data_IF_217964419833
#
_entry.id   IF_217964419833
#
_cell.length_a   1.000
_cell.length_b   1.000
_cell.length_c   1.000
_cell.angle_alpha   90.00
_cell.angle_beta   90.00
_cell.angle_gamma   90.00
#
_symmetry.space_group_name_H-M   'P 1'
#
loop_
_entity.id
_entity.type
_entity.pdbx_description
1 polymer ?
#
# COMPACT_ATOMS: atom_id res chain seq x y z
N UNK A 1 -32.88 -13.20 -0.99
CA UNK A 1 -31.76 -12.03 -0.48
C UNK A 1 -32.24 -11.14 -1.33
N UNK A 2 -32.92 -10.35 -1.48
CA UNK A 2 -33.34 -8.88 -2.78
C UNK A 2 -33.69 -8.05 -1.91
N UNK A 3 -33.74 -7.92 -0.77
CA UNK A 3 -34.31 -6.72 0.20
C UNK A 3 -33.30 -5.67 1.03
N UNK A 4 -31.74 -6.20 1.06
CA UNK A 4 -30.96 -5.11 1.73
C UNK A 4 -30.17 -4.22 0.64
N UNK A 5 -31.27 -3.25 -0.02
CA UNK A 5 -30.54 -2.27 -1.42
C UNK A 5 -30.77 -1.32 -0.55
N UNK A 6 -30.69 -0.85 0.92
CA UNK A 6 -31.54 0.08 1.76
C UNK A 6 -30.29 1.42 1.15
N UNK A 7 -31.03 2.23 0.55
CA UNK A 7 -30.22 3.82 0.09
C UNK A 7 -28.48 4.12 0.85
N UNK A 8 -27.83 3.81 0.43
CA UNK A 8 -26.89 4.45 1.72
C UNK A 8 -26.45 5.70 1.71
N UNK A 9 -27.08 6.50 0.77
CA UNK A 9 -27.18 8.22 1.10
C UNK A 9 -28.28 8.32 2.62
N UNK A 10 -29.57 7.52 2.28
CA UNK A 10 -30.84 7.22 3.47
C UNK A 10 -29.95 7.07 4.92
N UNK A 11 -29.48 5.96 4.68
CA UNK A 11 -28.62 5.35 5.86
C UNK A 11 -27.34 6.45 6.54
N UNK A 12 -26.67 7.37 5.43
CA UNK A 12 -25.88 8.18 6.45
C UNK A 12 -26.55 9.10 6.70
N UNK A 13 -27.40 9.80 6.27
CA UNK A 13 -28.65 10.68 6.80
C UNK A 13 -29.12 10.59 8.44
N UNK A 14 -29.22 9.25 8.04
CA UNK A 14 -30.36 8.86 9.93
C UNK A 14 -28.77 9.11 10.71
N UNK A 15 -27.43 8.59 10.22
CA UNK A 15 -26.43 8.80 10.97
C UNK A 15 -25.91 10.08 11.30
N UNK A 16 -25.79 11.25 10.57
CA UNK A 16 -26.44 12.56 10.41
C UNK A 16 -26.71 12.69 11.63
N UNK A 17 -28.46 12.64 11.32
CA UNK A 17 -29.10 12.98 12.66
C UNK A 17 -29.09 12.63 14.03
N UNK A 18 -28.23 11.51 14.22
CA UNK A 18 -28.19 10.61 15.37
C UNK A 18 -26.48 10.86 16.20
N UNK A 19 -25.61 11.80 14.97
CA UNK A 19 -24.70 12.54 15.62
C UNK A 19 -25.23 13.47 16.13
N UNK A 20 -26.20 14.50 15.72
CA UNK A 20 -26.93 15.87 16.02
C UNK A 20 -27.55 15.56 17.86
N UNK A 21 -27.97 14.18 17.76
CA UNK A 21 -28.97 13.99 18.81
C UNK A 21 -28.36 14.64 20.05
N UNK A 22 -29.06 15.36 21.20
CA UNK A 22 -28.69 15.87 22.51
C UNK A 22 -28.10 14.18 23.61
N UNK A 23 -28.48 13.52 23.27
CA UNK A 23 -27.95 12.50 23.87
C UNK A 23 -26.65 11.66 23.14
N UNK A 24 -25.94 11.24 24.26
CA UNK A 24 -24.41 11.22 24.07
C UNK A 24 -24.10 9.49 24.07
N UNK A 25 -25.69 8.68 24.31
CA UNK A 25 -25.17 7.16 23.89
C UNK A 25 -25.52 7.50 22.29
N UNK A 26 -26.53 7.69 21.97
CA UNK A 26 -27.04 7.76 20.49
C UNK A 26 -25.98 8.98 19.44
N UNK A 27 -25.30 9.62 19.76
CA UNK A 27 -24.37 10.15 19.28
C UNK A 27 -23.00 8.92 19.40
N UNK A 28 -22.68 8.71 20.17
CA UNK A 28 -21.70 7.42 20.34
C UNK A 28 -22.24 5.82 19.65
N UNK A 29 -23.09 5.76 19.24
CA UNK A 29 -23.68 4.91 18.43
C UNK A 29 -23.94 5.07 16.97
N UNK A 30 -24.06 6.48 16.76
CA UNK A 30 -24.01 6.99 15.01
C UNK A 30 -21.94 7.23 14.78
N UNK A 31 -21.52 7.67 16.01
CA UNK A 31 -20.11 7.41 15.28
C UNK A 31 -19.65 6.28 15.18
N UNK A 32 -19.28 5.42 16.34
CA UNK A 32 -19.52 3.32 15.66
C UNK A 32 -20.30 3.23 14.45
N UNK A 33 -21.48 3.17 14.43
CA UNK A 33 -22.04 2.55 12.85
C UNK A 33 -21.61 3.24 11.62
N UNK A 34 -21.03 4.77 11.89
CA UNK A 34 -20.73 5.21 10.92
C UNK A 34 -19.35 4.51 9.91
N UNK A 35 -18.55 4.22 10.93
CA UNK A 35 -17.37 3.22 10.45
C UNK A 35 -17.57 2.04 9.86
N UNK A 36 -18.68 1.65 10.01
CA UNK A 36 -19.37 0.15 9.38
C UNK A 36 -20.06 0.64 8.22
N UNK A 37 -20.70 1.47 8.06
CA UNK A 37 -21.35 2.06 7.06
C UNK A 37 -19.84 2.01 5.52
N UNK A 38 -19.14 3.27 6.47
CA UNK A 38 -17.83 3.84 5.52
C UNK A 38 -17.11 2.22 5.19
N UNK A 39 -17.28 1.37 5.45
CA UNK A 39 -16.47 0.12 5.98
C UNK A 39 -16.78 -0.94 4.66
N UNK A 40 -18.00 -0.83 4.65
CA UNK A 40 -18.79 -1.91 4.15
C UNK A 40 -19.38 -1.38 2.54
N UNK A 41 -19.74 0.14 2.62
CA UNK A 41 -20.57 0.44 1.75
C UNK A 41 -20.03 1.52 1.26
N UNK A 42 -19.97 2.19 -0.36
CA UNK A 42 -19.16 3.18 -1.34
C UNK A 42 -20.87 4.05 -1.08
N UNK A 43 -20.19 5.43 -1.05
CA UNK A 43 -21.74 6.40 -0.72
C UNK A 43 -20.77 7.81 -0.68
N UNK A 44 -21.63 8.77 -0.81
CA UNK A 44 -21.24 10.28 -0.69
C UNK A 44 -21.55 10.64 0.78
N UNK A 45 -20.25 10.13 1.23
CA UNK A 45 -20.44 10.17 3.12
C UNK A 45 -20.10 11.88 3.23
N UNK A 46 -19.91 12.61 2.42
CA UNK A 46 -19.30 14.16 3.25
C UNK A 46 -20.06 14.66 4.38
N UNK A 47 -21.12 14.78 3.85
CA UNK A 47 -22.01 15.66 5.27
C UNK A 47 -21.75 14.78 6.51
N UNK A 48 -21.98 13.10 6.44
CA UNK A 48 -21.53 12.52 7.40
C UNK A 48 -20.26 12.54 8.12
N UNK A 49 -19.07 12.24 7.44
CA UNK A 49 -17.82 12.44 7.96
C UNK A 49 -17.39 14.14 8.36
N UNK A 50 -17.93 14.99 7.91
CA UNK A 50 -17.96 16.25 8.54
C UNK A 50 -18.20 16.18 9.63
N UNK A 51 -19.57 15.60 10.13
CA UNK A 51 -20.87 16.10 11.20
C UNK A 51 -19.88 14.85 12.48
N UNK A 52 -18.86 14.12 11.89
CA UNK A 52 -18.35 12.78 12.72
C UNK A 52 -17.03 13.70 13.12
N UNK A 53 -16.83 14.54 12.35
CA UNK A 53 -14.88 15.25 12.52
C UNK A 53 -15.64 16.44 13.89
N UNK A 54 -17.07 17.31 13.71
CA UNK A 54 -17.26 17.91 14.99
C UNK A 54 -17.59 17.17 16.12
N UNK A 55 -17.38 15.92 15.99
CA UNK A 55 -17.42 15.13 17.39
C UNK A 55 -16.11 14.66 17.84
N UNK A 56 -14.99 15.12 17.98
CA UNK A 56 -13.49 15.52 18.01
C UNK A 56 -13.74 16.16 19.44
N UNK A 57 -14.80 17.18 19.41
CA UNK A 57 -14.43 17.97 20.80
C UNK A 57 -15.80 18.20 21.30
N UNK A 58 -16.68 16.60 21.67
CA UNK A 58 -18.16 16.90 22.30
C UNK A 58 -17.44 16.76 23.75
N UNK A 59 -18.62 16.77 24.15
CA UNK A 59 -18.00 17.25 25.60
C UNK A 59 -17.95 15.88 26.14
N UNK A 60 -18.87 14.62 25.98
CA UNK A 60 -18.36 13.16 26.42
C UNK A 60 -17.41 12.67 25.98
N UNK A 61 -16.51 12.43 26.73
CA UNK A 61 -15.24 11.32 26.17
C UNK A 61 -15.48 10.38 25.91
N UNK A 62 -16.68 9.43 25.58
CA UNK A 62 -16.55 8.35 25.38
C UNK A 62 -17.50 8.79 23.65
N UNK A 63 -17.96 9.73 22.99
CA UNK A 63 -18.21 9.78 21.99
C UNK A 63 -17.07 10.86 21.55
N UNK A 64 -15.64 11.47 22.02
CA UNK A 64 -14.61 12.21 21.48
C UNK A 64 -13.95 10.72 20.91
N UNK A 65 -13.55 9.54 22.03
CA UNK A 65 -12.79 8.50 21.60
C UNK A 65 -13.60 7.35 20.43
N UNK A 66 -15.23 7.67 20.26
CA UNK A 66 -15.60 6.87 19.20
C UNK A 66 -15.51 7.67 18.03
N UNK A 67 -15.61 8.65 17.79
CA UNK A 67 -15.44 9.69 16.78
C UNK A 67 -13.93 9.80 16.16
N UNK A 68 -12.74 10.00 17.05
CA UNK A 68 -11.46 9.30 16.60
C UNK A 68 -11.13 7.93 16.80
N UNK A 69 -11.58 6.78 17.04
CA UNK A 69 -11.80 5.88 16.33
C UNK A 69 -11.89 5.46 15.32
N UNK A 70 -13.25 6.07 14.81
CA UNK A 70 -13.65 6.06 13.46
C UNK A 70 -13.13 6.14 12.43
N UNK A 71 -12.22 7.26 12.46
CA UNK A 71 -11.37 8.06 11.63
C UNK A 71 -9.94 7.24 11.17
N UNK A 72 -9.82 5.90 12.12
CA UNK A 72 -8.45 5.32 12.25
C UNK A 72 -8.74 4.39 10.94
N UNK A 73 -9.46 4.07 9.85
CA UNK A 73 -9.53 3.06 9.16
C UNK A 73 -10.57 3.97 7.68
N UNK A 74 -10.77 5.08 7.76
CA UNK A 74 -11.13 6.10 6.77
C UNK A 74 -10.52 6.21 4.93
N UNK A 75 -9.26 6.44 6.02
CA UNK A 75 -8.29 6.91 4.77
C UNK A 75 -8.80 8.00 4.12
N UNK A 76 -8.66 8.03 2.83
CA UNK A 76 -9.20 9.09 1.98
C UNK A 76 -10.53 10.04 1.84
N UNK A 77 -11.15 8.97 2.47
CA UNK A 77 -12.60 9.21 3.10
C UNK A 77 -13.03 10.25 3.86
N UNK A 78 -11.57 10.15 5.06
CA UNK A 78 -11.75 11.35 5.70
C UNK A 78 -11.81 12.46 5.50
N UNK A 79 -11.60 12.86 4.26
CA UNK A 79 -11.03 13.88 3.81
C UNK A 79 -11.87 15.57 4.12
N UNK A 80 -13.29 15.52 4.26
CA UNK A 80 -14.40 16.17 4.94
C UNK A 80 -14.26 16.52 6.37
N UNK A 81 -13.37 16.08 7.48
CA UNK A 81 -13.32 15.98 8.67
C UNK A 81 -11.26 16.43 8.86
N UNK A 82 -10.65 17.05 7.66
CA UNK A 82 -9.06 17.44 7.78
C UNK A 82 -9.19 18.17 8.70
N UNK A 83 -10.32 19.08 8.76
CA UNK A 83 -9.69 20.76 9.19
C UNK A 83 -9.62 20.50 10.89
N UNK A 84 -10.65 19.94 11.21
CA UNK A 84 -11.40 19.11 12.53
C UNK A 84 -10.53 18.26 12.97
N UNK A 85 -9.80 17.08 11.96
CA UNK A 85 -8.93 16.72 12.72
C UNK A 85 -7.15 17.53 13.25
N UNK A 86 -7.21 18.32 12.05
CA UNK A 86 -5.97 19.20 12.01
C UNK A 86 -5.88 19.82 13.23
N UNK A 87 -6.74 20.85 13.62
CA UNK A 87 -7.48 22.07 14.59
C UNK A 87 -7.06 20.82 15.77
N UNK A 88 -7.49 19.86 16.09
CA UNK A 88 -7.99 18.92 17.18
C UNK A 88 -6.07 18.55 17.80
N UNK A 89 -5.96 17.73 16.18
CA UNK A 89 -4.35 17.93 16.51
C UNK A 89 -2.99 18.97 16.95
N UNK A 90 -3.20 20.18 15.91
CA UNK A 90 -2.63 20.61 16.64
C UNK A 90 -3.01 21.60 18.62
N UNK A 91 -4.01 21.82 18.81
CA UNK A 91 -4.19 22.19 19.98
C UNK A 91 -3.61 21.08 20.90
N UNK A 92 -3.01 19.55 20.50
CA UNK A 92 -2.31 19.13 22.05
C UNK A 92 -1.34 18.45 21.08
N UNK A 93 -0.59 19.46 20.33
CA UNK A 93 1.39 19.46 20.35
C UNK A 93 2.37 18.95 21.26
N UNK A 94 1.99 20.03 21.98
CA UNK A 94 2.81 20.13 23.55
C UNK A 94 2.47 18.74 24.76
N UNK A 95 1.56 17.99 23.85
CA UNK A 95 0.80 17.38 24.79
C UNK A 95 2.06 15.79 24.53
N UNK A 96 2.75 15.77 23.62
CA UNK A 96 3.46 14.39 22.90
C UNK A 96 4.43 13.89 23.98
N UNK A 97 4.70 14.25 24.69
CA UNK A 97 5.48 13.70 25.50
C UNK A 97 5.03 12.42 27.04
N UNK A 98 3.93 12.47 26.51
CA UNK A 98 3.10 11.25 27.60
C UNK A 98 2.79 11.26 28.87
N UNK A 99 2.81 13.13 28.76
CA UNK A 99 2.53 13.45 30.33
C UNK A 99 0.83 13.39 30.27
N UNK A 100 -0.03 12.81 29.86
CA UNK A 100 -1.53 13.12 29.80
C UNK A 100 -2.18 11.60 29.96
N UNK A 101 -3.68 11.17 30.56
CA UNK A 101 -4.00 10.34 30.45
C UNK A 101 -3.87 8.86 29.36
N UNK A 102 -4.05 7.98 29.49
CA UNK A 102 -3.46 6.71 28.31
C UNK A 102 -4.92 6.96 27.12
N UNK A 103 -6.01 7.48 27.82
CA UNK A 103 -7.06 7.09 26.79
C UNK A 103 -6.66 8.32 25.81
N UNK A 104 -6.36 9.20 26.27
CA UNK A 104 -6.26 10.82 25.58
C UNK A 104 -5.13 10.44 24.92
N UNK A 105 -3.92 9.92 25.36
CA UNK A 105 -2.57 9.53 24.09
C UNK A 105 -3.26 8.82 22.79
N UNK A 106 -3.98 7.77 22.90
CA UNK A 106 -4.13 6.84 22.45
C UNK A 106 -5.43 7.76 21.33
N UNK A 107 -6.17 8.26 21.63
CA UNK A 107 -7.16 9.26 20.51
C UNK A 107 -6.74 9.92 19.74
N UNK A 108 -5.39 10.53 20.23
CA UNK A 108 -5.02 11.78 19.67
C UNK A 108 -3.96 11.03 18.59
N UNK A 109 -3.06 9.92 18.90
CA UNK A 109 -2.74 8.98 18.06
C UNK A 109 -3.30 8.75 17.22
N UNK A 110 -4.55 8.02 16.77
CA UNK A 110 -5.33 7.95 15.90
C UNK A 110 -5.88 9.14 15.48
N UNK A 111 -6.08 10.89 15.63
CA UNK A 111 -6.52 11.64 14.96
C UNK A 111 -5.24 11.83 14.27
N UNK A 112 -3.73 11.78 14.42
CA UNK A 112 -2.82 12.05 14.22
C UNK A 112 -2.56 11.09 13.12
N UNK A 113 -2.90 10.04 12.94
CA UNK A 113 -2.55 8.84 12.02
C UNK A 113 -3.54 8.93 10.94
N UNK A 114 -4.62 9.36 11.02
CA UNK A 114 -6.01 9.65 10.49
C UNK A 114 -5.29 10.73 9.94
N UNK A 115 -5.34 11.95 10.02
CA UNK A 115 -4.73 13.51 9.44
C UNK A 115 -3.38 13.00 8.52
N UNK A 116 -2.34 11.78 8.97
CA UNK A 116 -1.32 11.48 8.10
C UNK A 116 -1.80 10.69 6.90
N UNK A 117 -2.76 10.08 7.44
CA UNK A 117 -3.52 9.29 6.06
C UNK A 117 -3.25 9.49 5.00
N UNK A 118 -4.30 10.75 5.54
CA UNK A 118 -5.09 11.26 4.71
C UNK A 118 -3.71 12.43 3.54
N UNK A 119 -2.56 12.30 4.07
CA UNK A 119 -1.19 12.99 3.41
C UNK A 119 -1.20 14.45 3.39
N UNK A 120 -2.04 15.18 5.01
CA UNK A 120 -2.02 16.41 5.22
C UNK A 120 -1.07 16.80 5.94
N UNK A 121 -0.46 17.84 5.26
CA UNK A 121 1.00 18.42 5.64
C UNK A 121 0.83 19.37 6.84
N UNK A 122 -0.42 19.51 7.51
CA UNK A 122 -0.35 20.04 8.95
C UNK A 122 -0.23 18.63 10.09
N UNK A 123 -0.22 17.74 9.65
CA UNK A 123 0.72 16.57 10.17
C UNK A 123 2.12 16.40 10.36
N UNK A 124 2.39 17.02 9.62
CA UNK A 124 4.21 17.23 9.48
C UNK A 124 4.96 17.28 10.56
N UNK A 125 4.71 18.53 11.18
CA UNK A 125 5.32 19.11 12.54
C UNK A 125 5.16 17.95 13.73
N UNK A 126 4.14 17.28 13.53
CA UNK A 126 4.21 15.97 14.45
C UNK A 126 4.79 15.25 13.90
N UNK A 127 4.61 14.53 13.01
CA UNK A 127 5.77 13.27 12.49
C UNK A 127 7.05 13.83 12.91
N UNK A 128 7.33 14.57 12.26
CA UNK A 128 8.52 15.21 13.01
C UNK A 128 9.29 14.91 14.19
N UNK A 129 8.52 15.60 15.04
CA UNK A 129 8.71 15.56 16.75
C UNK A 129 9.16 14.38 16.97
N UNK A 130 7.79 13.53 16.61
CA UNK A 130 7.55 12.22 16.99
C UNK A 130 9.02 11.39 16.85
N UNK A 131 9.50 11.46 15.31
CA UNK A 131 10.90 10.74 14.92
C UNK A 131 12.15 11.43 15.93
N UNK A 132 12.24 12.72 16.18
CA UNK A 132 12.97 13.48 16.76
C UNK A 132 13.13 12.64 18.47
N UNK A 133 11.94 13.49 19.12
CA UNK A 133 11.54 12.99 20.29
C UNK A 133 11.61 11.45 20.80
N UNK A 134 11.06 10.66 19.94
CA UNK A 134 10.85 8.88 20.91
C UNK A 134 12.12 8.30 20.53
N UNK A 135 12.53 7.39 22.05
CA UNK A 135 13.17 6.47 21.71
C UNK A 135 13.31 5.72 20.98
N UNK A 136 11.94 5.68 20.45
CA UNK A 136 11.97 4.26 19.14
C UNK A 136 10.99 4.60 18.12
N UNK A 137 11.37 4.71 16.85
CA UNK A 137 10.71 5.09 16.14
C UNK A 137 9.00 3.87 15.93
N UNK A 138 8.13 4.84 15.75
CA UNK A 138 6.87 4.30 15.78
C UNK A 138 6.71 3.76 14.42
N UNK A 139 5.92 2.35 14.30
CA UNK A 139 5.63 2.03 12.82
C UNK A 139 4.58 2.94 12.43
N UNK A 140 3.54 3.58 13.18
CA UNK A 140 2.23 4.04 12.53
C UNK A 140 2.66 5.40 11.46
N UNK A 141 4.38 6.19 12.15
CA UNK A 141 4.44 7.34 11.92
C UNK A 141 5.60 6.87 10.21
N UNK A 142 6.33 5.76 10.71
CA UNK A 142 6.70 5.19 9.42
C UNK A 142 6.25 4.91 8.22
N UNK A 143 5.16 3.82 8.58
CA UNK A 143 4.06 3.69 7.40
C UNK A 143 3.55 4.90 6.93
N UNK A 144 3.34 5.96 7.50
CA UNK A 144 2.83 6.99 6.87
C UNK A 144 3.60 8.04 6.13
N UNK A 145 4.77 8.14 6.25
CA UNK A 145 6.01 8.54 5.63
C UNK A 145 5.47 8.84 3.75
N UNK A 146 4.91 7.54 3.78
CA UNK A 146 4.70 7.50 2.19
C UNK A 146 3.77 8.69 1.59
N UNK A 147 3.07 9.19 2.18
CA UNK A 147 1.61 10.41 1.93
C UNK A 147 2.48 11.83 1.98
N UNK A 148 4.19 11.79 2.16
CA UNK A 148 4.46 13.15 2.34
C UNK A 148 5.91 12.87 1.52
N UNK A 149 5.80 13.05 0.43
CA UNK A 149 6.84 12.78 -0.47
C UNK A 149 7.38 14.49 -0.62
N UNK A 150 6.55 15.65 -0.34
CA UNK A 150 6.70 16.74 -1.35
C UNK A 150 7.65 17.53 0.25
N UNK A 151 7.38 16.88 0.93
CA UNK A 151 8.20 16.93 2.41
C UNK A 151 9.55 15.92 2.83
N UNK A 152 10.38 15.94 1.82
CA UNK A 152 11.45 14.82 2.30
C UNK A 152 13.03 15.70 2.65
N UNK A 153 12.45 16.41 2.98
CA UNK A 153 13.38 17.77 3.74
C UNK A 153 13.21 17.72 5.10
N UNK A 154 11.62 17.63 5.55
CA UNK A 154 11.59 17.24 7.08
C UNK A 154 12.04 15.77 7.43
N UNK A 155 12.13 14.98 6.96
CA UNK A 155 11.97 13.58 7.20
C UNK A 155 12.97 12.70 7.12
N UNK A 156 13.80 13.41 5.67
CA UNK A 156 15.47 12.36 5.29
C UNK A 156 16.16 12.01 6.14
N UNK A 157 16.62 14.05 6.34
CA UNK A 157 17.85 14.11 7.40
C UNK A 157 17.64 13.72 8.74
N UNK A 158 16.83 12.85 9.34
CA UNK A 158 16.40 12.46 10.63
C UNK A 158 16.96 11.10 10.74
N UNK A 159 16.08 10.48 9.42
CA UNK A 159 16.08 9.10 8.79
C UNK A 159 17.63 8.69 9.11
N UNK A 160 18.18 9.73 8.04
CA UNK A 160 19.67 9.21 8.26
C UNK A 160 20.49 9.72 9.32
N UNK A 161 20.16 10.56 10.41
CA UNK A 161 20.89 10.33 11.73
C UNK A 161 20.70 9.09 12.68
N UNK A 162 19.26 8.91 12.26
CA UNK A 162 18.66 7.32 12.98
C UNK A 162 19.19 6.72 12.41
N UNK A 163 19.63 6.14 11.27
CA UNK A 163 20.56 5.06 10.75
C UNK A 163 21.74 4.84 10.56
N UNK A 164 22.15 6.58 10.50
CA UNK A 164 23.43 6.65 10.76
C UNK A 164 24.27 5.93 12.22
N UNK A 165 22.91 6.05 13.75
CA UNK A 165 24.03 5.89 14.69
C UNK A 165 23.20 4.39 15.37
N UNK A 166 22.24 3.75 14.12
CA UNK A 166 21.70 2.41 14.34
C UNK A 166 23.16 1.49 13.69
N UNK A 167 23.62 1.87 12.81
CA UNK A 167 24.43 1.05 11.98
C UNK A 167 25.93 0.60 12.64
N UNK A 168 26.45 1.02 13.54
CA UNK A 168 28.24 1.01 14.13
C UNK A 168 26.99 -0.16 15.19
N UNK A 169 26.07 0.25 15.92
CA UNK A 169 25.96 -0.71 16.82
C UNK A 169 24.36 -1.46 16.49
N UNK A 170 24.54 -2.15 15.54
CA UNK A 170 23.16 -3.04 15.05
C UNK A 170 22.35 -4.26 15.74
N UNK A 171 23.54 -4.56 16.36
CA UNK A 171 23.21 -5.81 17.21
C UNK A 171 21.64 -5.09 18.47
N UNK A 172 22.54 -4.36 18.94
CA UNK A 172 21.42 -3.50 20.00
C UNK A 172 20.34 -2.55 18.98
N UNK A 173 20.46 -2.30 18.46
CA UNK A 173 19.49 -0.87 16.95
C UNK A 173 19.03 -1.42 15.91
N UNK A 174 19.01 -2.63 15.60
CA UNK A 174 18.59 -3.95 15.06
C UNK A 174 16.71 -3.36 14.35
N UNK A 175 16.16 -2.85 15.27
CA UNK A 175 14.97 -2.02 15.02
C UNK A 175 14.59 -1.06 14.49
N UNK A 176 15.70 -0.33 15.03
CA UNK A 176 15.65 0.91 14.97
C UNK A 176 15.87 1.37 13.31
N UNK A 177 17.07 0.58 12.86
CA UNK A 177 17.44 0.54 11.78
C UNK A 177 16.73 0.40 10.43
N UNK A 178 15.90 -1.04 10.72
CA UNK A 178 15.01 -1.20 10.33
C UNK A 178 13.74 -0.44 9.82
N UNK A 179 13.69 0.43 10.61
CA UNK A 179 12.17 1.06 10.84
C UNK A 179 12.70 2.39 9.93
N UNK A 180 13.72 3.35 10.26
CA UNK A 180 14.31 3.84 9.43
C UNK A 180 14.83 3.69 7.83
N UNK A 181 15.24 2.18 7.54
CA UNK A 181 14.53 2.07 6.15
C UNK A 181 13.74 1.86 5.65
N UNK A 182 12.42 1.40 5.83
CA UNK A 182 11.49 1.77 5.87
C UNK A 182 10.48 3.07 5.77
N UNK A 183 11.16 3.88 6.69
CA UNK A 183 11.12 5.14 6.65
C UNK A 183 11.29 5.83 5.47
N UNK A 184 12.83 5.54 4.73
CA UNK A 184 13.51 6.32 3.95
C UNK A 184 12.55 5.70 2.33
N UNK A 185 12.43 4.39 2.06
CA UNK A 185 11.98 3.73 0.94
C UNK A 185 10.51 4.74 1.02
N UNK A 186 9.65 4.59 2.38
CA UNK A 186 8.28 5.73 1.81
C UNK A 186 8.09 6.57 1.55
N UNK A 187 9.16 7.68 2.04
CA UNK A 187 9.27 8.81 1.52
C UNK A 187 9.99 9.22 0.34
N UNK A 188 10.88 8.24 0.11
CA UNK A 188 11.94 8.31 -1.18
C UNK A 188 13.26 9.04 -0.70
N UNK A 189 13.42 8.74 0.25
CA UNK A 189 14.65 9.57 0.50
C UNK A 189 16.23 9.17 -0.14
N UNK A 190 16.42 9.60 -1.44
CA UNK A 190 17.34 9.08 -1.95
C UNK A 190 18.79 9.36 -1.57
N UNK A 191 18.74 10.30 -0.97
CA UNK A 191 19.43 11.27 -0.11
C UNK A 191 20.59 10.34 0.85
N UNK A 192 19.63 9.18 1.07
CA UNK A 192 20.11 8.21 2.39
C UNK A 192 21.30 7.20 1.22
N UNK A 193 21.59 7.21 0.43
CA UNK A 193 22.09 6.03 -0.24
C UNK A 193 23.58 5.74 0.10
N UNK A 194 24.31 6.32 0.43
CA UNK A 194 25.64 6.43 1.06
C UNK A 194 25.41 5.96 2.76
N UNK A 195 24.37 5.81 3.61
CA UNK A 195 23.72 4.99 4.65
C UNK A 195 22.98 3.90 4.61
N UNK A 196 23.03 3.51 3.01
CA UNK A 196 22.26 1.89 3.02
C UNK A 196 22.99 1.00 2.12
N UNK A 197 24.39 1.78 1.35
CA UNK A 197 25.44 1.46 1.06
C UNK A 197 26.71 0.49 2.13
N UNK A 198 26.53 1.42 3.04
CA UNK A 198 27.46 1.09 4.28
C UNK A 198 26.69 -0.23 5.33
N UNK A 199 25.53 0.17 5.16
CA UNK A 199 24.39 -1.05 6.00
C UNK A 199 24.37 -2.51 5.38
N UNK A 200 23.96 -2.49 3.75
CA UNK A 200 23.84 -3.31 3.46
C UNK A 200 25.19 -4.84 3.68
N UNK A 201 26.32 -4.32 3.36
CA UNK A 201 27.16 -5.63 3.77
C UNK A 201 27.43 -5.10 5.31
N UNK A 202 27.21 -5.00 6.57
CA UNK A 202 26.83 -5.21 7.84
C UNK A 202 25.79 -6.21 8.14
N UNK A 203 24.46 -5.92 7.22
CA UNK A 203 23.26 -6.83 7.45
C UNK A 203 23.25 -7.93 7.01
N UNK A 204 24.36 -8.43 5.74
CA UNK A 204 24.57 -9.53 5.36
C UNK A 204 26.02 -10.36 6.26
N UNK A 205 26.88 -10.00 6.66
CA UNK A 205 27.86 -10.18 7.47
C UNK A 205 26.86 -10.63 8.63
N UNK A 206 26.55 -10.08 9.15
CA UNK A 206 25.52 -10.73 10.09
C UNK A 206 24.92 -11.25 10.24
N UNK A 207 24.61 -12.02 9.01
CA UNK A 207 23.07 -12.78 8.55
C UNK A 207 21.55 -12.30 8.52
N UNK A 208 21.63 -11.15 8.76
CA UNK A 208 20.32 -10.74 8.77
C UNK A 208 19.47 -10.01 7.73
N UNK A 209 18.86 -11.44 7.02
CA UNK A 209 18.34 -11.98 6.22
C UNK A 209 17.19 -10.42 5.85
N UNK A 210 16.56 -10.19 6.75
CA UNK A 210 15.24 -9.11 6.97
C UNK A 210 15.78 -8.07 6.70
N UNK A 211 16.82 -7.25 7.35
CA UNK A 211 17.47 -6.35 7.11
C UNK A 211 18.34 -5.61 5.73
N UNK A 212 18.80 -7.05 5.23
CA UNK A 212 19.12 -6.76 4.17
C UNK A 212 18.12 -6.94 2.67
N UNK A 213 17.19 -7.64 2.83
CA UNK A 213 16.02 -7.44 1.97
C UNK A 213 15.82 -5.89 1.79
N UNK A 214 15.16 -5.55 2.97
CA UNK A 214 14.37 -4.14 3.03
C UNK A 214 15.59 -3.36 2.65
N UNK A 215 17.03 -3.52 2.24
CA UNK A 215 17.93 -2.71 2.35
C UNK A 215 17.82 -2.35 1.12
N UNK A 216 17.72 -3.50 0.20
CA UNK A 216 17.74 -4.05 -1.24
C UNK A 216 16.28 -3.46 -1.51
N UNK A 217 15.75 -3.98 -1.15
CA UNK A 217 14.22 -3.54 -1.53
C UNK A 217 14.07 -1.42 -1.16
N UNK A 218 14.34 -0.89 -0.65
CA UNK A 218 14.94 0.47 -0.70
C UNK A 218 15.44 0.82 -2.02
N UNK A 219 16.91 0.58 -1.87
CA UNK A 219 17.66 0.59 -3.12
C UNK A 219 16.74 0.58 -4.78
N UNK A 220 16.15 -0.36 -4.78
CA UNK A 220 15.34 -0.80 -5.64
C UNK A 220 14.23 0.49 -5.87
N UNK A 221 14.10 1.44 -4.93
CA UNK A 221 12.59 2.53 -5.17
C UNK A 221 13.47 4.13 -5.54
N UNK A 222 15.00 3.55 -5.30
CA UNK A 222 15.47 4.94 -6.12
C UNK A 222 15.76 4.93 -7.57
N UNK A 223 15.81 3.21 -8.28
CA UNK A 223 15.77 3.34 -9.52
C UNK A 223 17.47 3.83 -9.98
N UNK A 224 17.65 4.07 -10.90
CA UNK A 224 19.07 3.94 -11.47
C UNK A 224 20.53 4.52 -10.98
N UNK A 225 19.96 4.92 -9.95
CA UNK A 225 20.91 5.94 -9.04
C UNK A 225 21.10 4.96 -7.82
N UNK A 226 20.69 3.73 -7.39
CA UNK A 226 21.00 2.76 -6.71
C UNK A 226 22.21 2.08 -6.41
N UNK A 227 23.27 2.51 -7.24
CA UNK A 227 24.31 1.85 -7.33
C UNK A 227 25.02 0.50 -7.85
N UNK A 228 25.36 0.49 -8.88
CA UNK A 228 25.17 -0.87 -9.60
C UNK A 228 26.45 -1.98 -9.13
N UNK A 229 27.35 -1.25 -9.10
CA UNK A 229 28.78 -1.91 -8.88
C UNK A 229 28.71 -2.46 -7.52
N UNK A 230 28.26 -1.96 -6.41
CA UNK A 230 27.71 -2.13 -5.36
C UNK A 230 26.58 -3.20 -4.85
N UNK A 231 25.59 -3.33 -5.81
CA UNK A 231 24.99 -4.20 -5.51
C UNK A 231 24.88 -5.61 -6.45
N UNK A 232 25.93 -6.06 -7.33
CA UNK A 232 26.35 -6.65 -8.83
C UNK A 232 26.55 -7.83 -7.39
N UNK A 233 27.50 -7.87 -7.04
CA UNK A 233 27.91 -9.38 -5.92
C UNK A 233 26.98 -9.90 -5.04
N UNK A 234 25.74 -9.40 -5.21
CA UNK A 234 24.85 -9.66 -4.30
C UNK A 234 23.71 -10.73 -5.63
N UNK A 235 23.92 -10.66 -6.07
CA UNK A 235 23.18 -11.68 -7.64
C UNK A 235 23.73 -12.99 -7.14
N UNK A 236 25.31 -13.16 -6.62
CA UNK A 236 25.60 -14.88 -6.15
C UNK A 236 25.35 -14.67 -5.30
N UNK A 237 24.20 -14.01 -4.07
CA UNK A 237 24.08 -14.34 -2.67
C UNK A 237 23.69 -16.36 -2.67
N UNK A 238 23.59 -16.86 -2.11
CA UNK A 238 23.11 -18.26 -1.73
C UNK A 238 21.69 -18.06 -1.18
N UNK A 239 21.74 -16.77 -0.40
CA UNK A 239 20.03 -16.83 -0.41
C UNK A 239 19.02 -15.88 -1.56
N UNK A 240 18.54 -17.00 -1.93
CA UNK A 240 17.78 -16.96 -3.25
C UNK A 240 16.76 -15.45 -2.93
N UNK A 241 16.30 -15.35 -1.78
CA UNK A 241 15.62 -13.45 -1.80
C UNK A 241 16.24 -12.60 -1.60
N UNK A 242 17.91 -13.03 -1.29
CA UNK A 242 18.92 -11.60 -1.78
C UNK A 242 19.43 -11.28 -2.71
N UNK A 243 19.44 -12.47 -3.75
CA UNK A 243 19.83 -12.76 -5.19
C UNK A 243 18.52 -11.83 -6.44
N UNK A 244 17.40 -12.33 -5.89
CA UNK A 244 15.95 -11.76 -6.79
C UNK A 244 15.93 -10.23 -6.15
N UNK A 245 16.35 -9.51 -4.96
CA UNK A 245 16.35 -8.12 -4.30
C UNK A 245 17.44 -7.52 -4.97
N UNK A 246 18.33 -7.95 -5.36
CA UNK A 246 19.42 -7.52 -6.13
C UNK A 246 19.46 -7.60 -7.27
N UNK A 247 18.67 -8.26 -7.89
CA UNK A 247 17.97 -8.10 -9.46
C UNK A 247 17.10 -7.06 -9.56
N UNK A 248 16.39 -7.02 -8.94
CA UNK A 248 15.49 -5.66 -8.71
C UNK A 248 15.72 -4.44 -9.24
N UNK A 249 16.99 -4.22 -7.74
CA UNK A 249 17.64 -3.28 -8.11
C UNK A 249 18.26 -3.11 -9.41
N UNK A 250 18.87 -3.91 -9.94
CA UNK A 250 19.70 -3.67 -11.07
C UNK A 250 18.68 -3.73 -12.80
N UNK A 251 17.32 -4.21 -11.95
CA UNK A 251 16.50 -4.33 -13.54
C UNK A 251 16.03 -2.73 -13.49
N UNK A 252 16.41 -1.70 -12.59
CA UNK A 252 16.11 -0.35 -12.83
C UNK A 252 16.78 0.23 -14.32
N UNK A 253 17.62 -0.79 -14.90
CA UNK A 253 18.18 -0.24 -15.75
C UNK A 253 18.85 -1.23 -16.92
N UNK A 254 17.81 -0.71 -18.69
CA UNK A 254 18.36 -2.02 -19.41
C UNK A 254 19.22 -2.88 -19.51
N UNK A 255 20.68 -2.06 -19.53
CA UNK A 255 21.71 -2.69 -19.40
C UNK A 255 22.31 -3.75 -18.61
N UNK A 256 21.03 -4.57 -18.31
CA UNK A 256 21.73 -5.26 -16.98
C UNK A 256 20.92 -6.59 -17.28
N UNK A 257 20.19 -6.60 -18.47
CA UNK A 257 19.05 -7.42 -18.50
C UNK A 257 19.76 -9.20 -18.21
N UNK A 258 21.30 -8.99 -19.42
CA UNK A 258 22.04 -10.54 -19.28
C UNK A 258 22.31 -11.32 -17.99
N UNK A 259 22.47 -10.40 -17.00
CA UNK A 259 22.69 -10.52 -15.40
C UNK A 259 21.89 -11.05 -14.63
N UNK A 260 20.56 -10.15 -15.20
CA UNK A 260 19.37 -10.38 -14.01
C UNK A 260 18.80 -11.61 -14.36
N UNK A 261 18.33 -11.61 -15.94
CA UNK A 261 17.48 -12.78 -16.34
C UNK A 261 17.97 -14.36 -15.86
N UNK A 262 19.50 -14.83 -15.67
CA UNK A 262 19.57 -16.37 -15.33
C UNK A 262 18.88 -15.91 -13.22
N UNK A 263 19.03 -14.83 -12.86
CA UNK A 263 18.70 -14.84 -11.59
C UNK A 263 16.74 -14.99 -11.17
N UNK A 264 16.07 -14.51 -12.40
CA UNK A 264 15.04 -14.30 -12.51
C UNK A 264 13.94 -15.27 -12.98
N UNK A 265 14.69 -16.29 -14.08
CA UNK A 265 13.95 -17.02 -14.59
C UNK A 265 13.59 -18.19 -13.79
N UNK A 266 14.41 -18.59 -12.88
CA UNK A 266 14.48 -19.92 -11.98
C UNK A 266 12.97 -19.99 -10.99
N UNK A 267 13.03 -18.49 -11.04
CA UNK A 267 11.43 -18.45 -9.58
C UNK A 267 10.07 -18.20 -10.59
N UNK A 268 10.43 -17.99 -11.39
CA UNK A 268 8.94 -17.69 -12.53
C UNK A 268 8.57 -19.37 -12.54
N UNK A 269 8.23 -20.06 -11.42
CA UNK A 269 7.77 -21.56 -11.42
C UNK A 269 6.58 -21.83 -10.32
N UNK A 270 5.68 -22.62 -10.69
CA UNK A 270 4.29 -22.88 -10.47
C UNK A 270 4.54 -23.23 -9.02
N UNK A 271 5.76 -24.14 -8.74
CA UNK A 271 6.06 -24.85 -7.50
C UNK A 271 6.69 -23.45 -6.30
N UNK A 272 6.83 -22.42 -6.97
CA UNK A 272 8.01 -21.52 -6.13
C UNK A 272 7.06 -20.16 -5.75
N UNK A 273 6.79 -20.23 -5.25
CA UNK A 273 5.75 -18.64 -4.26
C UNK A 273 7.04 -17.63 -3.81
N UNK A 274 7.74 -17.73 -2.94
CA UNK A 274 8.49 -16.67 -2.59
C UNK A 274 9.59 -16.16 -3.78
N UNK A 275 9.27 -14.69 -3.59
CA UNK A 275 9.97 -14.21 -4.39
C UNK A 275 9.65 -13.94 -5.81
N UNK A 276 8.39 -14.49 -6.77
CA UNK A 276 7.94 -14.35 -7.78
C UNK A 276 7.52 -13.02 -8.03
N UNK A 277 6.71 -12.21 -7.44
CA UNK A 277 6.01 -10.86 -6.96
C UNK A 277 6.92 -10.31 -7.41
N UNK A 278 8.62 -10.20 -7.13
CA UNK A 278 9.65 -9.62 -6.99
C UNK A 278 10.61 -9.99 -8.66
N UNK A 279 9.93 -11.11 -8.92
CA UNK A 279 10.84 -11.51 -10.56
C UNK A 279 10.09 -10.90 -11.42
N UNK A 280 8.50 -10.64 -11.20
CA UNK A 280 7.41 -10.25 -11.92
C UNK A 280 7.88 -8.59 -12.02
N UNK A 281 7.65 -8.11 -10.90
CA UNK A 281 8.27 -6.58 -11.06
C UNK A 281 9.55 -6.32 -11.70
N UNK A 282 10.49 -7.56 -11.56
CA UNK A 282 11.77 -6.79 -12.30
C UNK A 282 11.28 -7.12 -13.89
N UNK A 283 10.88 -8.05 -14.40
CA UNK A 283 10.61 -8.25 -15.84
C UNK A 283 10.01 -6.94 -16.01
N UNK A 284 8.84 -6.47 -15.26
CA UNK A 284 8.57 -5.11 -16.04
C UNK A 284 9.29 -3.96 -16.18
N UNK A 285 10.05 -3.90 -15.02
CA UNK A 285 10.68 -2.28 -15.01
C UNK A 285 11.94 -3.03 -15.99
N UNK A 286 12.09 -3.93 -16.69
CA UNK A 286 13.14 -4.22 -17.53
C UNK A 286 12.54 -3.75 -19.26
N UNK A 287 11.25 -4.17 -18.99
CA UNK A 287 10.14 -3.86 -19.89
C UNK A 287 10.90 -4.69 -21.27
N UNK A 288 10.78 -4.09 -22.77
CA UNK A 288 11.17 -4.63 -23.77
C UNK A 288 12.30 -5.16 -23.78
N UNK A 289 13.14 -5.42 -23.19
CA UNK A 289 14.93 -5.64 -22.82
C UNK A 289 14.69 -7.13 -22.47
N UNK A 290 13.55 -7.44 -21.30
CA UNK A 290 13.38 -8.60 -21.53
C UNK A 290 12.62 -9.54 -22.39
N UNK A 291 12.64 -9.40 -23.42
CA UNK A 291 11.98 -10.10 -24.32
C UNK A 291 12.70 -11.99 -24.43
N UNK A 292 13.51 -11.86 -24.01
CA UNK A 292 13.89 -13.38 -24.26
C UNK A 292 12.89 -14.41 -23.01
N UNK A 293 12.40 -13.58 -21.99
CA UNK A 293 11.54 -14.64 -20.99
C UNK A 293 10.11 -14.68 -21.46
N UNK A 294 9.86 -14.20 -22.76
CA UNK A 294 8.38 -14.05 -23.36
C UNK A 294 7.94 -15.52 -23.00
N UNK A 295 8.54 -16.99 -23.65
CA UNK A 295 8.46 -18.00 -23.94
C UNK A 295 7.77 -18.47 -22.32
N UNK A 296 8.65 -18.29 -21.53
CA UNK A 296 8.57 -18.85 -20.25
C UNK A 296 7.02 -17.91 -19.64
N UNK A 297 6.72 -16.63 -20.14
CA UNK A 297 5.61 -16.14 -19.30
C UNK A 297 4.56 -16.62 -20.25
N UNK A 298 4.89 -17.03 -21.11
CA UNK A 298 3.74 -17.53 -22.01
C UNK A 298 2.89 -19.19 -21.51
N UNK A 299 3.96 -19.94 -21.28
CA UNK A 299 3.68 -21.13 -21.13
C UNK A 299 3.45 -21.03 -19.04
N UNK A 300 3.37 -20.24 -18.22
CA UNK A 300 3.15 -19.79 -17.26
C UNK A 300 1.80 -19.41 -17.18
N UNK A 301 1.72 -18.65 -17.91
CA UNK A 301 0.15 -18.09 -18.45
C UNK A 301 -0.63 -19.20 -18.72
N UNK A 302 -0.58 -20.20 -19.53
CA UNK A 302 -1.29 -21.30 -19.94
C UNK A 302 -1.04 -22.46 -18.95
N UNK A 303 -0.14 -22.59 -18.09
CA UNK A 303 -0.09 -23.91 -17.38
C UNK A 303 -0.97 -23.11 -15.99
N UNK A 304 -0.87 -21.69 -15.68
CA UNK A 304 -1.51 -21.57 -14.34
C UNK A 304 -3.40 -21.12 -14.86
N UNK A 305 -3.80 -21.14 -16.25
CA UNK A 305 -5.51 -21.19 -16.91
C UNK A 305 -5.49 -23.02 -16.58
N UNK A 306 -4.85 -23.88 -17.40
CA UNK A 306 -4.97 -24.75 -17.25
C UNK A 306 -5.23 -25.64 -16.13
N UNK A 307 -4.91 -25.18 -14.75
CA UNK A 307 -4.47 -26.03 -14.01
C UNK A 307 -5.78 -25.52 -12.69
N UNK A 308 -6.13 -24.19 -13.45
CA UNK A 308 -7.38 -23.23 -12.51
C UNK A 308 -8.65 -24.22 -12.97
N UNK A 309 -9.02 -24.93 -14.52
CA UNK A 309 -10.07 -25.94 -14.38
C UNK A 309 -10.50 -26.84 -13.49
N UNK A 310 -9.22 -27.70 -12.88
CA UNK A 310 -9.03 -28.40 -12.23
C UNK A 310 -9.26 -28.45 -10.30
N UNK A 311 -9.13 -26.73 -9.88
CA UNK A 311 -8.89 -26.54 -8.79
C UNK A 311 -9.63 -25.56 -7.95
N UNK A 312 -10.21 -26.25 -6.80
CA UNK A 312 -11.15 -25.13 -5.77
C UNK A 312 -10.51 -24.61 -4.81
N UNK A 313 -10.59 -23.56 -3.87
CA UNK A 313 -10.58 -22.85 -3.02
C UNK A 313 -9.31 -22.35 -3.35
N UNK A 314 -8.15 -22.04 -2.10
CA UNK A 314 -7.02 -21.57 -2.46
C UNK A 314 -5.96 -21.57 -2.92
N UNK A 315 -5.59 -22.84 -3.87
CA UNK A 315 -5.08 -22.83 -4.60
C UNK A 315 -5.37 -22.01 -5.83
N UNK A 316 -6.75 -21.53 -6.31
CA UNK A 316 -7.28 -21.25 -7.42
C UNK A 316 -6.62 -19.46 -7.81
N UNK A 317 -6.59 -19.26 -6.24
CA UNK A 317 -6.53 -17.63 -6.04
C UNK A 317 -5.14 -17.66 -6.14
N UNK A 318 -4.15 -18.62 -5.87
CA UNK A 318 -2.51 -18.68 -6.24
C UNK A 318 -2.15 -18.67 -7.95
N UNK A 319 -2.87 -19.47 -8.44
CA UNK A 319 -2.88 -20.13 -9.81
C UNK A 319 -3.65 -18.87 -10.73
N UNK A 320 -4.44 -18.09 -10.31
CA UNK A 320 -4.92 -16.60 -10.99
C UNK A 320 -3.75 -15.80 -10.42
N UNK A 321 -3.40 -15.38 -9.39
CA UNK A 321 -2.04 -14.61 -8.91
C UNK A 321 -1.15 -14.46 -10.26
N UNK A 322 -0.65 -15.77 -10.07
CA UNK A 322 0.13 -16.50 -11.05
C UNK A 322 0.22 -16.15 -12.39
N UNK A 323 -1.52 -15.88 -13.06
CA UNK A 323 -1.61 -15.84 -14.47
C UNK A 323 -1.59 -14.44 -14.70
N UNK A 324 -2.42 -13.34 -13.81
CA UNK A 324 -2.11 -12.52 -13.86
C UNK A 324 -0.88 -11.33 -13.56
N UNK A 325 0.16 -12.04 -13.39
CA UNK A 325 1.47 -11.55 -12.94
C UNK A 325 2.25 -11.55 -14.21
N UNK A 326 1.77 -12.61 -14.78
CA UNK A 326 2.61 -13.48 -16.02
C UNK A 326 1.86 -12.59 -17.32
N UNK A 327 0.15 -12.56 -17.52
CA UNK A 327 0.04 -11.56 -18.31
C UNK A 327 0.17 -10.02 -18.82
N UNK A 328 0.51 -9.40 -16.88
CA UNK A 328 0.69 -7.91 -17.01
C UNK A 328 2.40 -7.91 -17.27
N UNK A 329 3.01 -8.93 -16.63
CA UNK A 329 4.70 -8.84 -17.17
C UNK A 329 4.67 -9.11 -18.85
N UNK A 330 4.23 -9.98 -19.41
CA UNK A 330 4.01 -10.60 -20.78
C UNK A 330 3.69 -9.48 -21.90
N UNK A 331 2.59 -8.41 -21.11
CA UNK A 331 2.55 -7.03 -21.48
C UNK A 331 3.51 -5.92 -21.93
N UNK A 332 4.43 -5.93 -20.61
CA UNK A 332 5.38 -4.67 -20.55
C UNK A 332 6.67 -5.64 -21.49
N UNK A 333 6.57 -6.63 -21.87
CA UNK A 333 7.96 -7.49 -22.23
C UNK A 333 7.47 -7.08 -24.05
N UNK A 334 6.18 -7.52 -24.33
CA UNK A 334 5.96 -7.57 -25.74
C UNK A 334 5.25 -6.70 -26.19
N UNK A 335 4.51 -6.02 -25.33
CA UNK A 335 3.41 -4.83 -25.72
C UNK A 335 1.99 -6.23 -26.75
N UNK A 336 2.31 -7.58 -26.26
CA UNK A 336 1.04 -8.61 -27.07
C UNK A 336 -0.29 -8.77 -26.01
N UNK A 337 -0.96 -7.34 -26.59
CA UNK A 337 -2.54 -7.04 -26.19
C UNK A 337 -3.57 -8.67 -26.49
N UNK A 338 -3.26 -8.92 -27.52
CA UNK A 338 -4.30 -10.61 -27.73
C UNK A 338 -4.06 -11.09 -27.23
N UNK A 339 -2.83 -12.08 -26.44
CA UNK A 339 -2.13 -12.33 -25.65
C UNK A 339 -2.83 -12.52 -24.17
N UNK A 340 -3.02 -11.27 -24.12
CA UNK A 340 -2.89 -11.19 -22.34
C UNK A 340 -4.50 -10.63 -21.84
N UNK A 341 -4.97 -9.82 -22.67
CA UNK A 341 -6.66 -9.33 -22.62
C UNK A 341 -7.62 -10.31 -22.27
N UNK A 342 -7.67 -11.41 -22.74
CA UNK A 342 -8.63 -12.59 -22.58
C UNK A 342 -8.31 -13.22 -20.40
N UNK A 343 -7.01 -13.04 -20.12
CA UNK A 343 -6.42 -13.83 -19.04
C UNK A 343 -6.95 -12.18 -18.35
N UNK A 344 -6.82 -11.17 -18.03
CA UNK A 344 -7.44 -10.33 -17.53
C UNK A 344 -8.81 -9.87 -17.43
N UNK A 345 -9.54 -10.37 -17.99
CA UNK A 345 -11.01 -10.43 -18.25
C UNK A 345 -11.31 -11.53 -17.47
N UNK A 346 -10.38 -12.84 -17.51
CA UNK A 346 -11.10 -13.86 -17.27
C UNK A 346 -11.14 -13.43 -15.79
N UNK A 347 -9.73 -13.30 -15.14
CA UNK A 347 -9.23 -12.84 -13.82
C UNK A 347 -10.30 -11.79 -13.09
N UNK A 348 -10.68 -11.47 -13.84
CA UNK A 348 -11.37 -10.29 -13.04
C UNK A 348 -12.66 -10.69 -11.88
N UNK A 349 -13.27 -11.57 -11.87
CA UNK A 349 -14.72 -11.85 -11.19
C UNK A 349 -13.94 -12.56 -9.97
N UNK A 350 -12.96 -13.61 -10.34
CA UNK A 350 -12.52 -14.48 -9.27
C UNK A 350 -11.34 -13.51 -8.42
N UNK A 351 -10.15 -12.50 -8.71
CA UNK A 351 -9.37 -11.66 -8.33
C UNK A 351 -9.24 -10.85 -8.08
N UNK A 352 -10.23 -10.16 -6.46
CA UNK A 352 -10.38 -9.00 -6.88
C UNK A 352 -9.06 -8.32 -5.93
N UNK A 353 -8.36 -9.14 -4.96
CA UNK A 353 -7.06 -8.11 -4.58
C UNK A 353 -5.83 -8.12 -5.55
N UNK A 354 -6.47 -8.20 -7.32
CA UNK A 354 -5.57 -8.03 -8.02
C UNK A 354 -5.98 -7.48 -9.02
N UNK A 355 -7.31 -6.74 -9.06
CA UNK A 355 -8.36 -5.94 -9.72
C UNK A 355 -7.08 -4.58 -10.04
N UNK A 356 -6.70 -4.07 -8.95
CA UNK A 356 -5.67 -3.22 -9.08
C UNK A 356 -4.78 -3.07 -9.97
N UNK A 357 -4.05 -4.32 -10.31
CA UNK A 357 -3.17 -4.12 -10.91
C UNK A 357 -3.78 -4.55 -12.30
N UNK A 358 -5.13 -5.48 -12.55
CA UNK A 358 -5.32 -5.48 -13.63
C UNK A 358 -5.78 -3.92 -14.21
N UNK A 359 -6.50 -3.12 -13.20
CA UNK A 359 -6.73 -1.97 -14.06
C UNK A 359 -6.10 -0.90 -14.55
N UNK A 360 -3.90 -1.27 -13.43
CA UNK A 360 -3.04 -0.85 -14.41
C UNK A 360 -2.84 -1.08 -15.68
N UNK A 361 -3.08 -2.22 -15.85
CA UNK A 361 -2.36 -2.69 -16.72
C UNK A 361 -3.52 -2.94 -18.15
N UNK A 362 -5.06 -2.25 -18.07
CA UNK A 362 -5.31 -1.88 -18.70
C UNK A 362 -5.88 -0.22 -19.03
N UNK A 363 -5.12 0.22 -17.93
CA UNK A 363 -4.72 2.14 -18.39
C UNK A 363 -3.54 2.20 -19.18
N UNK A 364 -2.88 1.05 -19.29
CA UNK A 364 -1.37 1.25 -19.78
C UNK A 364 -1.64 0.79 -21.08
N UNK A 365 -2.82 -0.20 -21.55
CA UNK A 365 -3.40 -0.84 -22.76
C UNK A 365 -4.36 0.26 -23.77
N UNK A 366 -5.05 1.69 -23.00
CA UNK A 366 -5.41 2.39 -23.95
C UNK A 366 -6.78 1.71 -24.26
N UNK A 367 -6.63 2.31 -25.64
CA UNK A 367 -8.27 1.47 -26.18
C UNK A 367 -8.06 0.72 -26.14
N UNK A 368 -7.55 -0.23 -26.65
CA UNK A 368 -7.56 -1.81 -26.76
C UNK A 368 -7.85 -2.67 -25.35
N UNK A 369 -8.02 -2.16 -24.18
CA UNK A 369 -8.91 -2.31 -23.34
C UNK A 369 -10.28 -2.19 -23.23
N UNK A 370 -11.06 -1.86 -24.52
CA UNK A 370 -12.26 -1.97 -24.93
C UNK A 370 -13.03 -3.26 -24.51
N UNK A 371 -12.66 -4.47 -24.72
CA UNK A 371 -13.68 -5.40 -24.28
C UNK A 371 -13.88 -5.46 -22.78
N UNK A 372 -12.68 -5.28 -21.45
CA UNK A 372 -13.34 -4.79 -20.50
C UNK A 372 -13.68 -3.56 -19.83
N UNK A 373 -14.08 -2.78 -20.71
CA UNK A 373 -15.16 -1.65 -20.01
C UNK A 373 -16.11 -2.07 -19.61
N UNK A 374 -16.82 -3.15 -19.87
CA UNK A 374 -17.70 -3.57 -19.12
C UNK A 374 -18.10 -4.03 -17.44
N UNK A 375 -16.55 -4.22 -17.29
CA UNK A 375 -16.55 -5.19 -16.35
C UNK A 375 -16.11 -3.86 -15.30
N UNK A 376 -15.52 -3.18 -15.72
CA UNK A 376 -14.69 -1.61 -14.71
C UNK A 376 -16.12 -0.65 -14.83
N UNK A 377 -17.00 -0.52 -15.39
CA UNK A 377 -18.15 -0.15 -15.65
C UNK A 377 -19.38 -0.21 -14.20
N UNK A 378 -19.03 -2.23 -14.48
CA UNK A 378 -19.99 -2.44 -13.14
C UNK A 378 -18.83 -2.30 -11.91
N UNK A 379 -17.75 -2.31 -11.77
CA UNK A 379 -17.08 -2.18 -10.49
C UNK A 379 -17.21 -0.89 -9.94
N UNK A 380 -17.38 -0.02 -10.98
CA UNK A 380 -17.59 1.34 -10.40
C UNK A 380 -18.84 1.61 -10.13
N UNK A 381 -19.86 1.07 -10.38
CA UNK A 381 -21.70 1.03 -10.37
C UNK A 381 -21.64 0.21 -9.12
N UNK A 382 -20.76 -0.55 -8.41
CA UNK A 382 -20.75 -1.43 -7.32
C UNK A 382 -21.02 -0.51 -5.94
N UNK A 383 -21.98 -0.74 -5.41
CA UNK A 383 -22.48 0.22 -4.05
C UNK A 383 -21.19 -0.40 -2.89
N UNK A 384 -21.53 -2.22 -3.16
CA UNK A 384 -20.90 -2.17 -1.75
C UNK A 384 -19.45 -2.23 -2.42
N UNK A 385 -18.73 -2.20 -0.73
CA UNK A 385 -17.09 -1.98 -1.44
C UNK A 385 -17.09 -3.61 -1.61
N UNK A 386 -15.56 -3.98 -2.47
CA UNK A 386 -15.21 -5.44 -2.92
C UNK A 386 -14.80 -5.81 -1.17
N UNK A 387 -15.34 -6.81 -0.73
CA UNK A 387 -14.74 -8.27 0.45
C UNK A 387 -14.44 -9.51 -0.07
N UNK A 388 -13.64 -10.23 0.45
CA UNK A 388 -13.44 -11.74 0.17
C UNK A 388 -14.05 -12.35 0.66
N UNK A 389 -14.58 -12.30 1.88
CA UNK A 389 -14.74 -13.20 3.12
C UNK A 389 -13.36 -13.09 3.78
N UNK A 390 -12.56 -13.08 3.90
CA UNK A 390 -11.01 -13.06 4.71
C UNK A 390 -11.24 -12.39 5.99
N UNK A 391 -10.68 -13.25 7.11
CA UNK A 391 -10.54 -12.83 8.38
C UNK A 391 -8.79 -13.34 8.54
N UNK A 392 -8.35 -11.95 9.00
CA UNK A 392 -8.68 -10.34 9.30
C UNK A 392 -8.99 -9.65 8.36
N UNK A 393 -9.75 -9.10 8.22
CA UNK A 393 -9.94 -8.25 7.14
C UNK A 393 -8.83 -6.93 7.38
N UNK A 394 -8.03 -6.53 5.91
CA UNK A 394 -7.19 -5.47 5.96
C UNK A 394 -7.65 -4.55 6.45
N UNK A 395 -6.86 -3.80 6.99
CA UNK A 395 -6.21 -2.52 8.02
C UNK A 395 -7.16 -0.81 7.02
N UNK A 396 -6.38 -1.35 5.65
CA UNK A 396 -6.57 -0.21 4.60
C UNK A 396 -7.63 -0.80 3.11
N UNK A 397 -8.42 -1.74 4.11
CA UNK A 397 -9.32 -2.18 2.61
C UNK A 397 -10.06 -0.78 2.15
N UNK A 398 -10.52 0.22 2.57
CA UNK A 398 -11.42 1.19 2.32
C UNK A 398 -10.59 2.46 1.41
N UNK A 399 -9.22 2.28 1.48
CA UNK A 399 -8.08 2.73 0.71
C UNK A 399 -7.70 2.01 -0.32
N UNK A 400 -7.91 0.65 -0.46
CA UNK A 400 -7.51 -0.04 -1.61
C UNK A 400 -8.58 0.01 -2.79
N UNK A 401 -9.97 -0.33 -2.17
CA UNK A 401 -11.17 0.04 -2.73
C UNK A 401 -11.14 1.55 -3.43
N UNK A 402 -10.79 2.61 -2.75
CA UNK A 402 -11.41 3.74 -3.25
C UNK A 402 -10.02 4.26 -4.24
N UNK A 403 -8.81 3.44 -4.17
CA UNK A 403 -7.96 3.47 -5.24
C UNK A 403 -8.25 2.47 -6.59
N UNK A 404 -8.99 1.07 -6.26
CA UNK A 404 -9.47 0.59 -7.16
C UNK A 404 -10.76 1.57 -8.36
N UNK A 405 -11.58 2.26 -7.53
CA UNK A 405 -12.45 2.98 -8.00
C UNK A 405 -12.27 3.99 -8.79
N UNK A 406 -10.85 5.06 -8.15
CA UNK A 406 -10.15 6.06 -8.69
C UNK A 406 -9.80 5.25 -9.87
N UNK A 407 -9.38 4.31 -9.83
CA UNK A 407 -8.30 3.90 -11.44
C UNK A 407 -9.27 3.45 -12.74
N UNK A 408 -10.26 2.84 -11.79
CA UNK A 408 -11.38 2.06 -13.01
C UNK A 408 -11.59 3.40 -13.62
N UNK A 409 -12.51 4.54 -12.60
CA UNK A 409 -12.68 6.10 -13.50
C UNK A 409 -12.22 6.69 -14.81
N UNK A 410 -10.51 6.52 -14.26
CA UNK A 410 -9.41 7.02 -14.96
C UNK A 410 -9.92 6.36 -16.48
N UNK A 411 -9.45 5.03 -16.13
CA UNK A 411 -10.04 3.90 -17.37
C UNK A 411 -10.77 4.14 -18.16
N UNK A 412 -11.68 4.37 -17.88
CA UNK A 412 -13.64 4.44 -18.39
C UNK A 412 -13.11 6.22 -19.23
N UNK A 413 -12.74 6.97 -18.31
CA UNK A 413 -12.26 8.64 -18.88
C UNK A 413 -11.00 8.42 -19.81
N UNK A 414 -10.65 7.46 -20.35
CA UNK A 414 -8.97 7.55 -21.25
C UNK A 414 -9.50 6.41 -22.53
N UNK A 415 -10.46 5.85 -22.27
CA UNK A 415 -10.76 4.72 -23.64
C UNK A 415 -12.49 5.23 -24.31
N UNK A 416 -13.38 6.18 -23.43
CA UNK A 416 -14.19 6.99 -23.91
C UNK A 416 -13.39 8.21 -24.78
#
# INVERSE_FOLDING_TARGET
>A
MAGERGDVAARAAELVDGLGSPDAGVRRDAARRSRELVRCWRGPYGPLIATLGDRLDDRDAAVRSEAACAFERMYSVAGPAADALAERVASEVDLWDGAGPAHRDTDRRRMAAALARLGDRRAVPMLAANIDRHPRLAVTVVLSLGWFRDHVDDFVPRLRGRLAHATPALSMHRGEALLAVVGLRRIGGVEALPELLDLLPAAVARQDRTLAREVLRTLATFGPVAGIAEVHPYLSSPDPLIAVHAAQVLSALPATVDTVLPVLLPLLSVDFVDGQDLAFAALRRLGPAAVDASDRLRTLLHDGRELLDWTTGGHAIALWRLAVDSAVALWHVTGDTDAVLPTLVEAWPGNPHRRTDIVDCLADLGPAAAPALPLVETEVAAAQRYWTGEVPVPTDLVERDETLVRKCRAVLAACC
#
